data_IF_437714992573
#
_entry.id   IF_437714992573
#
_cell.length_a   1.000
_cell.length_b   1.000
_cell.length_c   1.000
_cell.angle_alpha   90.00
_cell.angle_beta   90.00
_cell.angle_gamma   90.00
#
_symmetry.space_group_name_H-M   'P 1'
#
loop_
_entity.id
_entity.type
_entity.pdbx_description
1 polymer ?
#
# COMPACT_ATOMS: atom_id res chain seq x y z
N UNK A 1 -4.07 -30.96 54.82
CA UNK A 1 -3.53 -31.49 53.68
C UNK A 1 -4.16 -30.59 52.73
N UNK A 2 -5.29 -29.84 52.47
CA UNK A 2 -5.84 -29.13 51.82
C UNK A 2 -5.00 -28.02 51.33
N UNK A 3 -4.66 -27.10 52.31
CA UNK A 3 -3.68 -25.91 51.97
C UNK A 3 -2.44 -26.06 51.18
N UNK A 4 -1.80 -27.18 51.13
CA UNK A 4 -0.07 -27.34 50.36
C UNK A 4 -1.16 -27.23 48.67
N UNK A 5 -1.84 -27.80 48.48
CA UNK A 5 -2.84 -28.37 46.81
C UNK A 5 -3.40 -26.73 46.42
N UNK A 6 -3.55 -25.69 46.93
CA UNK A 6 -4.27 -24.53 46.73
C UNK A 6 -3.04 -23.87 46.86
N UNK A 7 -1.72 -23.82 47.04
CA UNK A 7 -0.51 -22.87 46.57
C UNK A 7 0.22 -23.79 45.36
N UNK A 8 -0.14 -24.97 45.32
CA UNK A 8 0.40 -25.50 44.06
C UNK A 8 -0.67 -25.12 42.82
N UNK A 9 -1.92 -24.69 42.90
CA UNK A 9 -2.56 -24.73 41.69
C UNK A 9 -2.80 -23.27 41.22
N UNK A 10 -2.51 -22.22 42.32
CA UNK A 10 -2.20 -20.36 41.99
C UNK A 10 -0.77 -20.40 41.49
N UNK A 11 0.44 -21.26 42.06
CA UNK A 11 1.90 -21.22 41.26
C UNK A 11 1.87 -22.29 39.83
N UNK A 12 0.82 -22.57 39.17
CA UNK A 12 0.78 -23.64 37.80
C UNK A 12 -0.40 -22.16 37.10
N UNK A 13 -1.03 -21.61 37.45
CA UNK A 13 -1.78 -20.41 36.90
C UNK A 13 -1.10 -18.90 36.47
N UNK A 14 0.53 -19.10 37.12
CA UNK A 14 1.46 -17.55 36.61
C UNK A 14 2.08 -18.19 35.98
N UNK A 15 2.79 -19.60 35.57
CA UNK A 15 3.63 -19.34 34.70
C UNK A 15 2.98 -19.05 33.10
N UNK A 16 4.15 -17.61 32.56
CA UNK A 16 3.78 -17.45 31.58
C UNK A 16 3.41 -18.76 30.68
N UNK A 17 2.62 -19.08 29.56
CA UNK A 17 3.06 -20.07 28.59
C UNK A 17 3.82 -19.29 27.91
N UNK A 18 5.13 -19.43 27.71
CA UNK A 18 5.72 -19.29 27.07
C UNK A 18 5.23 -20.55 26.01
N UNK A 19 4.27 -19.97 24.88
CA UNK A 19 4.00 -20.77 23.68
C UNK A 19 5.41 -21.69 22.88
N UNK A 20 6.18 -22.15 23.53
CA UNK A 20 7.11 -22.92 22.50
C UNK A 20 6.62 -23.72 21.50
N UNK A 21 5.90 -22.87 20.41
CA UNK A 21 5.86 -23.22 19.32
C UNK A 21 7.14 -24.05 18.81
N UNK A 22 6.82 -25.02 18.15
CA UNK A 22 8.13 -26.19 18.42
C UNK A 22 8.83 -25.97 17.23
N UNK A 23 10.40 -26.12 17.02
CA UNK A 23 11.28 -25.36 16.73
C UNK A 23 10.77 -25.80 14.61
N UNK A 24 10.67 -24.41 14.23
CA UNK A 24 10.12 -24.43 13.09
C UNK A 24 11.38 -25.48 12.25
N UNK A 25 11.28 -26.41 11.54
CA UNK A 25 11.52 -27.21 10.78
C UNK A 25 12.39 -26.10 9.59
N UNK A 26 13.44 -25.75 9.38
CA UNK A 26 13.86 -24.73 8.51
C UNK A 26 13.13 -24.27 7.63
N UNK A 27 12.63 -23.54 7.46
CA UNK A 27 11.55 -23.14 6.17
C UNK A 27 12.65 -22.36 5.53
N UNK A 28 12.67 -22.50 4.19
CA UNK A 28 14.15 -21.60 3.66
C UNK A 28 13.52 -20.55 3.74
N UNK A 29 13.93 -19.02 3.61
CA UNK A 29 14.15 -18.02 3.66
C UNK A 29 13.95 -17.39 2.25
N UNK A 30 13.00 -16.81 1.62
CA UNK A 30 13.04 -16.64 0.34
C UNK A 30 13.82 -15.55 0.13
N UNK A 31 14.93 -15.72 -1.10
CA UNK A 31 15.84 -14.92 -1.74
C UNK A 31 15.31 -13.43 -1.87
N UNK A 32 16.26 -12.12 -2.03
CA UNK A 32 15.32 -11.36 -2.05
C UNK A 32 14.86 -11.13 -3.94
N UNK A 33 15.19 -11.85 -4.83
CA UNK A 33 14.87 -12.10 -5.94
C UNK A 33 13.30 -12.92 -6.32
N UNK A 34 13.26 -13.64 -5.27
CA UNK A 34 11.96 -14.49 -5.19
C UNK A 34 11.14 -13.73 -4.43
N UNK A 35 11.31 -12.56 -3.07
CA UNK A 35 10.75 -11.47 -2.80
C UNK A 35 9.87 -10.52 -4.21
N UNK A 36 10.97 -9.89 -4.82
CA UNK A 36 10.72 -9.20 -6.18
C UNK A 36 9.85 -10.16 -6.70
N UNK A 37 9.75 -11.32 -6.82
CA UNK A 37 9.05 -12.05 -8.10
C UNK A 37 7.52 -12.05 -7.17
N UNK A 38 7.70 -12.60 -6.44
CA UNK A 38 6.13 -12.48 -5.08
C UNK A 38 5.54 -11.04 -5.62
N UNK A 39 6.20 -9.93 -5.07
CA UNK A 39 5.38 -8.69 -5.26
C UNK A 39 5.06 -8.10 -7.05
N UNK A 40 5.96 -8.83 -8.12
CA UNK A 40 5.86 -8.20 -9.24
C UNK A 40 4.31 -9.18 -9.77
N UNK A 41 4.59 -10.57 -9.25
CA UNK A 41 3.83 -11.18 -9.82
C UNK A 41 1.83 -11.54 -8.88
N UNK A 42 2.01 -10.76 -7.83
CA UNK A 42 0.60 -10.31 -7.43
C UNK A 42 0.29 -9.00 -7.42
N UNK A 43 1.05 -8.19 -7.95
CA UNK A 43 1.02 -6.63 -8.21
C UNK A 43 -0.05 -6.23 -8.72
N UNK A 44 -1.23 -5.51 -8.08
CA UNK A 44 -2.74 -5.27 -8.59
C UNK A 44 -2.91 -4.65 -9.91
N UNK A 45 -3.78 -4.67 -10.71
CA UNK A 45 -4.47 -3.77 -12.19
C UNK A 45 -5.39 -2.83 -11.52
N UNK A 46 -5.21 -1.68 -11.70
CA UNK A 46 -6.04 -0.65 -10.91
C UNK A 46 -6.72 -0.14 -12.20
N UNK A 47 -7.77 -0.07 -12.55
CA UNK A 47 -8.61 0.85 -13.63
C UNK A 47 -9.50 1.98 -12.28
N UNK A 48 -9.00 3.03 -13.20
CA UNK A 48 -9.07 4.23 -12.71
C UNK A 48 -10.14 5.14 -13.56
N UNK A 49 -10.74 6.02 -12.87
CA UNK A 49 -11.65 7.03 -12.92
C UNK A 49 -11.03 8.52 -13.33
N UNK A 50 -11.20 9.20 -14.67
CA UNK A 50 -10.71 10.51 -14.47
C UNK A 50 -11.59 11.48 -14.32
N UNK A 51 -10.82 12.96 -13.58
CA UNK A 51 -11.55 14.18 -13.71
C UNK A 51 -10.57 15.26 -14.22
N UNK A 52 -10.21 15.41 -15.72
CA UNK A 52 -9.49 15.75 -16.56
C UNK A 52 -10.05 17.31 -17.32
N UNK A 53 -11.67 17.44 -17.33
CA UNK A 53 -11.63 18.64 -17.62
C UNK A 53 -11.42 19.91 -17.35
N UNK A 54 -11.60 20.96 -17.55
CA UNK A 54 -11.20 22.29 -17.62
C UNK A 54 -9.99 22.99 -16.43
N UNK A 55 -9.20 22.54 -17.40
CA UNK A 55 -7.75 22.36 -17.25
C UNK A 55 -7.26 21.54 -16.54
N UNK A 56 -7.64 20.03 -16.30
CA UNK A 56 -6.94 19.23 -15.10
C UNK A 56 -5.83 17.94 -16.10
N UNK A 57 -5.95 17.78 -17.02
CA UNK A 57 -4.94 17.65 -17.50
C UNK A 57 -3.51 16.42 -16.85
N UNK A 58 -4.05 15.21 -16.79
CA UNK A 58 -2.91 14.74 -16.29
C UNK A 58 -2.87 14.34 -14.70
N UNK A 59 -4.19 14.73 -14.09
CA UNK A 59 -3.55 14.75 -12.95
C UNK A 59 -3.96 13.73 -12.17
N UNK A 60 -4.50 12.61 -12.99
CA UNK A 60 -5.36 11.61 -13.12
C UNK A 60 -4.30 10.28 -12.85
N UNK A 61 -2.88 10.30 -13.13
CA UNK A 61 -1.52 9.91 -13.09
C UNK A 61 -1.46 9.47 -12.15
N UNK A 62 -1.13 7.75 -11.52
CA UNK A 62 -0.31 7.38 -10.52
C UNK A 62 1.00 8.38 -10.54
N UNK A 63 1.57 8.53 -9.24
CA UNK A 63 2.73 9.03 -9.27
C UNK A 63 3.60 9.07 -7.99
N UNK A 64 4.62 9.03 -8.53
CA UNK A 64 5.77 9.01 -6.99
C UNK A 64 5.43 9.93 -6.46
N UNK A 65 5.94 9.94 -5.15
CA UNK A 65 6.35 10.80 -4.32
C UNK A 65 7.26 11.94 -4.06
N UNK A 66 8.10 11.62 -5.45
CA UNK A 66 8.51 12.91 -5.86
C UNK A 66 8.73 12.83 -7.13
N UNK A 67 8.12 12.87 -7.84
CA UNK A 67 6.94 13.13 -9.05
C UNK A 67 7.97 13.90 -9.95
N UNK A 68 8.54 15.46 -9.09
CA UNK A 68 8.92 16.61 -10.56
C UNK A 68 10.35 16.67 -10.13
N UNK A 69 11.16 15.61 -9.39
CA UNK A 69 12.41 15.48 -8.68
C UNK A 69 13.12 16.62 -7.89
N UNK A 70 12.61 17.52 -7.29
CA UNK A 70 12.81 19.09 -7.09
C UNK A 70 13.33 18.60 -5.47
N UNK A 71 12.83 17.26 -4.82
CA UNK A 71 13.28 16.58 -3.70
C UNK A 71 12.61 17.65 -2.20
N UNK A 72 11.18 18.21 -2.95
CA UNK A 72 10.77 19.45 -1.51
C UNK A 72 9.01 18.86 -1.73
N UNK A 73 8.72 17.29 -0.94
CA UNK A 73 7.31 17.44 -0.95
C UNK A 73 6.24 18.18 -0.12
N UNK A 74 7.14 19.25 0.52
CA UNK A 74 5.95 20.16 0.57
C UNK A 74 5.29 21.21 -0.52
N UNK A 75 6.19 20.80 -1.59
CA UNK A 75 5.41 21.43 -2.98
C UNK A 75 4.78 20.36 -3.73
N UNK A 76 4.50 19.40 -3.61
CA UNK A 76 4.15 18.46 -4.43
C UNK A 76 2.48 18.86 -4.80
N UNK A 77 1.76 19.71 -3.86
CA UNK A 77 0.34 20.22 -3.81
C UNK A 77 0.31 20.72 -5.44
N UNK A 78 0.94 22.36 -5.16
CA UNK A 78 1.04 22.87 -6.60
C UNK A 78 1.68 22.28 -7.69
N UNK A 79 2.66 21.78 -7.57
CA UNK A 79 3.36 21.26 -8.46
C UNK A 79 2.72 20.00 -9.47
N UNK A 80 2.02 19.30 -8.68
CA UNK A 80 0.66 18.74 -9.43
C UNK A 80 -0.20 18.83 -10.43
N UNK A 81 -0.69 20.21 -9.55
CA UNK A 81 -1.78 21.30 -10.37
C UNK A 81 -0.98 21.89 -11.80
N UNK A 82 0.49 21.53 -11.87
CA UNK A 82 1.18 22.30 -13.00
C UNK A 82 1.91 21.21 -14.14
N UNK A 83 0.44 19.60 -13.79
CA UNK A 83 0.94 18.53 -14.50
C UNK A 83 0.15 18.82 -16.22
N UNK A 84 -0.78 19.57 -16.28
CA UNK A 84 -0.98 20.13 -17.22
C UNK A 84 -0.22 21.09 -18.20
N UNK A 85 0.43 21.49 -17.88
CA UNK A 85 1.75 22.16 -18.33
C UNK A 85 2.50 21.50 -18.84
N UNK A 86 2.93 19.95 -18.41
CA UNK A 86 3.80 19.20 -18.99
C UNK A 86 2.88 18.53 -20.31
N UNK A 87 1.80 17.93 -19.98
CA UNK A 87 0.69 17.72 -20.83
C UNK A 87 0.88 18.59 -22.50
N UNK A 88 0.57 20.04 -21.98
CA UNK A 88 0.29 21.05 -23.16
C UNK A 88 1.65 21.50 -23.51
N UNK A 89 2.95 20.81 -22.92
CA UNK A 89 4.34 21.32 -23.34
C UNK A 89 4.85 19.96 -23.98
N UNK A 90 4.75 18.38 -24.18
CA UNK A 90 4.41 17.29 -24.71
C UNK A 90 3.65 17.40 -25.91
N UNK A 91 3.18 18.16 -25.44
CA UNK A 91 1.80 18.41 -27.13
C UNK A 91 2.63 19.23 -28.20
N UNK A 92 3.07 20.28 -27.85
CA UNK A 92 3.86 21.19 -28.50
C UNK A 92 5.49 20.59 -28.87
N UNK A 93 6.04 19.76 -28.57
CA UNK A 93 6.82 18.96 -28.56
C UNK A 93 8.07 19.78 -28.16
N UNK A 94 7.76 20.39 -26.84
CA UNK A 94 8.36 21.52 -26.46
C UNK A 94 9.64 20.94 -25.82
N UNK A 95 10.70 21.10 -26.51
CA UNK A 95 12.36 20.67 -26.26
C UNK A 95 13.08 21.65 -24.99
N UNK A 96 12.33 22.73 -24.78
CA UNK A 96 13.42 23.29 -24.26
C UNK A 96 12.02 23.57 -22.80
N UNK A 97 10.81 23.04 -22.94
CA UNK A 97 10.17 23.86 -21.28
C UNK A 97 10.56 22.91 -19.81
N UNK A 98 10.52 23.46 -19.52
CA UNK A 98 10.91 23.43 -17.69
C UNK A 98 10.45 21.82 -17.22
N UNK A 99 9.25 21.47 -17.95
CA UNK A 99 8.86 20.54 -17.67
C UNK A 99 9.20 19.23 -18.31
N UNK A 100 10.30 18.90 -19.18
CA UNK A 100 11.04 18.20 -19.67
C UNK A 100 11.82 17.42 -18.70
N UNK A 101 12.26 18.13 -17.57
CA UNK A 101 12.77 17.16 -16.72
C UNK A 101 12.90 16.38 -15.62
N UNK A 102 10.63 16.73 -15.47
CA UNK A 102 9.73 16.47 -14.79
C UNK A 102 9.75 14.52 -15.10
N UNK A 103 9.30 13.52 -14.15
CA UNK A 103 9.29 12.39 -13.98
C UNK A 103 8.21 11.38 -13.47
N UNK A 104 6.88 12.07 -14.77
CA UNK A 104 5.76 11.28 -13.80
C UNK A 104 6.29 9.98 -14.31
N UNK A 105 6.12 9.22 -12.91
CA UNK A 105 6.23 7.51 -12.70
C UNK A 105 5.29 6.92 -12.24
N UNK A 106 4.01 6.73 -12.98
CA UNK A 106 3.04 5.49 -11.83
C UNK A 106 3.82 4.61 -11.23
N UNK A 107 4.01 4.69 -9.80
CA UNK A 107 4.37 4.19 -9.18
C UNK A 107 3.08 3.48 -7.86
N UNK A 108 3.90 2.33 -7.24
CA UNK A 108 3.02 1.64 -6.32
C UNK A 108 4.24 1.59 -5.21
N UNK A 109 4.09 2.25 -4.16
CA UNK A 109 5.22 1.30 -2.90
C UNK A 109 5.14 0.64 -2.57
N UNK A 110 6.30 0.05 -1.88
CA UNK A 110 5.34 -1.99 -1.69
C UNK A 110 6.79 -1.65 -0.63
N UNK A 111 6.23 -2.97 0.27
CA UNK A 111 6.91 -4.03 1.00
C UNK A 111 6.84 -5.36 1.04
N UNK A 112 7.00 -6.55 1.60
CA UNK A 112 6.27 -7.60 1.69
C UNK A 112 6.95 -8.04 3.66
N UNK A 113 6.04 -8.64 3.93
CA UNK A 113 6.37 -9.58 5.14
C UNK A 113 6.24 -10.87 4.77
N UNK A 114 7.35 -11.89 5.46
CA UNK A 114 7.30 -13.20 5.36
C UNK A 114 7.74 -13.71 6.68
N UNK A 115 6.81 -14.40 6.94
CA UNK A 115 6.63 -15.34 7.77
C UNK A 115 6.39 -16.81 7.88
N UNK A 116 6.23 -17.40 9.58
CA UNK A 116 5.99 -18.75 9.42
C UNK A 116 4.55 -19.18 10.04
N UNK A 117 3.03 -19.60 9.24
CA UNK A 117 2.47 -20.10 10.50
C UNK A 117 1.94 -21.38 10.13
N UNK A 118 1.91 -22.20 11.46
CA UNK A 118 1.70 -23.38 11.38
C UNK A 118 3.65 -23.96 11.02
N UNK A 119 3.72 -25.17 9.87
CA UNK A 119 4.61 -25.51 9.35
C UNK A 119 5.41 -24.87 7.82
N UNK A 120 3.88 -24.12 7.67
CA UNK A 120 3.89 -23.29 6.02
C UNK A 120 4.53 -21.78 6.10
N UNK A 121 4.86 -21.28 5.22
CA UNK A 121 4.98 -20.18 4.87
C UNK A 121 3.86 -19.14 4.20
N UNK A 122 4.31 -18.02 5.03
CA UNK A 122 2.80 -16.78 4.19
C UNK A 122 3.48 -15.79 4.03
N UNK A 123 3.33 -14.59 3.07
CA UNK A 123 3.52 -13.19 2.95
C UNK A 123 2.26 -12.76 3.35
N UNK A 124 2.67 -11.44 3.54
CA UNK A 124 1.42 -10.04 3.22
C UNK A 124 2.38 -9.52 2.31
N UNK A 125 2.01 -9.39 1.39
CA UNK A 125 2.50 -8.09 -0.08
C UNK A 125 1.33 -6.83 0.01
N UNK A 126 2.23 -5.85 0.47
CA UNK A 126 1.45 -4.44 0.84
C UNK A 126 1.90 -3.77 -0.79
N UNK A 127 0.75 -2.75 -0.92
CA UNK A 127 1.18 -1.87 -2.01
C UNK A 127 0.47 -0.25 -1.95
N UNK A 128 1.04 0.92 -2.16
CA UNK A 128 0.65 1.87 -1.20
C UNK A 128 0.59 2.33 -2.85
N UNK A 129 -0.81 3.14 -2.82
CA UNK A 129 -1.06 4.36 -3.87
C UNK A 129 -0.91 5.95 -3.64
N UNK A 130 0.20 6.22 -3.81
CA UNK A 130 0.53 7.90 -3.16
C UNK A 130 -0.07 8.95 -4.18
N UNK A 131 -0.98 9.45 -3.66
CA UNK A 131 -1.76 10.59 -4.64
C UNK A 131 -1.58 11.93 -3.89
N UNK A 132 -0.69 12.31 -4.58
CA UNK A 132 0.30 13.78 -4.71
C UNK A 132 -1.02 15.02 -4.66
N UNK A 133 -1.87 14.84 -4.70
CA UNK A 133 -2.81 16.12 -4.07
C UNK A 133 -4.24 14.75 -3.43
N UNK A 134 -5.14 15.65 -2.58
CA UNK A 134 -5.83 15.06 -1.82
C UNK A 134 -6.68 14.94 -2.65
N UNK A 135 -8.04 14.82 -2.41
CA UNK A 135 -9.32 14.67 -3.37
C UNK A 135 -10.42 15.81 -3.75
N UNK A 136 -9.93 17.16 -3.27
CA UNK A 136 -10.37 18.02 -3.57
C UNK A 136 -8.73 19.32 -4.41
N UNK A 137 -7.75 18.12 -4.47
CA UNK A 137 -6.82 19.32 -4.91
C UNK A 137 -5.91 19.84 -4.43
N UNK A 138 -6.55 19.98 -2.67
CA UNK A 138 -6.35 21.55 -1.95
C UNK A 138 -5.04 20.70 -1.01
N UNK A 139 -5.06 19.45 -0.57
CA UNK A 139 -4.19 19.16 0.28
C UNK A 139 -3.20 17.95 -0.25
N UNK A 140 -2.36 17.48 0.65
CA UNK A 140 -1.06 16.50 -0.52
C UNK A 140 -1.03 15.14 0.63
N UNK A 141 0.32 14.28 0.18
CA UNK A 141 0.36 13.06 0.95
C UNK A 141 -1.13 12.32 1.49
N UNK A 142 -1.83 11.69 0.48
CA UNK A 142 -2.88 11.14 0.60
C UNK A 142 -2.62 9.65 0.16
N UNK A 143 -2.68 8.61 1.26
CA UNK A 143 -2.02 7.10 0.65
C UNK A 143 -3.12 5.86 0.89
N UNK A 144 -3.28 5.25 0.02
CA UNK A 144 -4.23 4.44 -0.03
C UNK A 144 -3.43 2.94 0.12
N UNK A 145 -3.80 2.09 0.56
CA UNK A 145 -3.23 0.54 0.57
C UNK A 145 -4.21 -0.76 -0.12
N UNK A 146 -3.33 -1.23 -0.88
CA UNK A 146 -3.91 -2.90 -1.04
C UNK A 146 -2.53 -3.58 0.00
N UNK A 147 -3.34 -4.65 0.38
CA UNK A 147 -2.65 -5.61 1.27
C UNK A 147 -3.40 -6.72 0.83
N UNK A 148 -2.29 -7.89 0.48
CA UNK A 148 -2.71 -9.22 -0.10
C UNK A 148 -1.86 -10.10 0.48
N UNK A 149 -2.85 -11.40 1.24
CA UNK A 149 -2.20 -12.45 2.36
C UNK A 149 -2.14 -14.02 1.22
N UNK A 150 -1.09 -13.73 1.26
CA UNK A 150 -0.60 -15.46 0.04
C UNK A 150 -0.17 -16.15 1.57
N UNK A 151 -0.76 -17.93 1.55
CA UNK A 151 -0.43 -18.71 2.38
C UNK A 151 0.35 -19.61 1.20
N UNK A 152 1.31 -20.25 2.04
CA UNK A 152 1.49 -21.80 1.01
C UNK A 152 2.62 -21.50 0.41
N UNK A 153 3.21 -20.40 0.83
CA UNK A 153 4.30 -20.06 -0.46
C UNK A 153 5.51 -20.95 -0.08
N UNK A 154 6.22 -20.72 -1.55
CA UNK A 154 7.08 -21.56 -2.12
C UNK A 154 8.41 -20.37 -2.67
N UNK A 155 9.38 -21.32 -3.21
CA UNK A 155 10.52 -20.74 -4.23
C UNK A 155 10.01 -19.91 -5.03
N UNK A 156 9.36 -20.15 -5.69
CA UNK A 156 8.39 -19.69 -6.89
C UNK A 156 6.65 -18.81 -7.19
N UNK A 157 6.47 -18.16 -7.54
CA UNK A 157 4.74 -17.48 -6.84
C UNK A 157 3.92 -18.44 -7.97
N UNK A 158 2.48 -19.04 -7.31
CA UNK A 158 1.72 -19.33 -8.14
C UNK A 158 1.97 -20.82 -8.44
N UNK A 159 2.98 -21.36 -7.55
CA UNK A 159 3.27 -22.65 -7.28
C UNK A 159 2.17 -23.91 -6.53
N UNK A 160 1.91 -24.62 -6.85
CA UNK A 160 0.70 -25.80 -6.63
C UNK A 160 0.65 -25.70 -5.17
N UNK A 161 -0.69 -25.79 -4.43
CA UNK A 161 -1.17 -25.34 -3.27
C UNK A 161 -0.84 -24.22 -2.67
N UNK A 162 -0.12 -22.84 -3.17
CA UNK A 162 -0.53 -21.88 -2.73
C UNK A 162 -1.73 -21.25 -3.07
N UNK A 163 -2.15 -19.86 -2.30
CA UNK A 163 -3.21 -19.85 -2.45
C UNK A 163 -2.78 -18.08 -1.91
N UNK A 164 -4.11 -16.73 -2.32
CA UNK A 164 -4.56 -15.74 -1.88
C UNK A 164 -5.40 -16.18 -1.02
N UNK A 165 -5.06 -15.74 0.53
CA UNK A 165 -6.44 -15.98 1.72
C UNK A 165 -7.47 -15.32 1.65
N UNK A 166 -6.89 -13.64 1.84
CA UNK A 166 -7.43 -12.74 1.59
C UNK A 166 -6.55 -11.33 1.17
N UNK A 167 -7.47 -10.01 1.01
CA UNK A 167 -6.81 -8.82 0.69
C UNK A 167 -7.73 -7.87 1.44
N UNK A 168 -6.73 -6.94 1.77
CA UNK A 168 -8.00 -5.55 2.49
C UNK A 168 -7.43 -4.50 1.30
N UNK A 169 -8.31 -3.33 1.34
CA UNK A 169 -8.14 -2.22 0.39
C UNK A 169 -8.77 -0.92 1.30
N UNK A 170 -7.46 0.15 1.53
CA UNK A 170 -8.02 1.37 1.95
C UNK A 170 -9.12 2.06 0.82
N UNK A 171 -10.31 2.34 1.86
CA UNK A 171 -11.58 2.69 1.51
C UNK A 171 -11.64 4.05 2.77
N UNK A 172 -10.92 5.32 2.04
CA UNK A 172 -11.02 6.41 3.06
C UNK A 172 -10.30 6.19 4.12
N UNK A 173 -11.16 6.15 5.00
CA UNK A 173 -10.66 5.52 6.67
C UNK A 173 -11.18 4.38 7.07
N UNK A 174 -11.75 3.59 6.10
CA UNK A 174 -12.12 2.25 6.47
C UNK A 174 -11.24 1.01 5.40
N UNK A 175 -11.10 -0.14 6.11
CA UNK A 175 -10.42 -1.35 5.46
C UNK A 175 -10.72 -2.40 5.15
N UNK A 176 -11.61 -2.38 3.52
CA UNK A 176 -12.71 -3.71 3.08
C UNK A 176 -11.80 -4.48 3.26
N UNK A 177 -12.28 -5.70 3.56
CA UNK A 177 -11.61 -6.91 3.80
C UNK A 177 -12.09 -7.94 2.24
N UNK A 178 -11.77 -8.46 1.74
CA UNK A 178 -12.34 -9.69 0.76
C UNK A 178 -11.34 -10.67 1.21
N UNK A 179 -12.07 -11.85 1.17
CA UNK A 179 -11.17 -13.50 1.17
C UNK A 179 -11.79 -14.53 0.00
N UNK A 180 -10.99 -15.54 -0.04
CA UNK A 180 -10.97 -16.67 -0.69
C UNK A 180 -12.47 -16.97 -0.69
N UNK A 181 -13.19 -17.20 -1.81
CA UNK A 181 -14.37 -17.70 -1.76
C UNK A 181 -15.42 -16.31 -2.04
N UNK A 182 -15.37 -15.16 -1.80
CA UNK A 182 -16.10 -14.04 -1.05
C UNK A 182 -16.40 -13.59 -2.94
N UNK A 183 -17.68 -12.79 -3.22
CA UNK A 183 -18.10 -12.18 -4.65
C UNK A 183 -17.68 -10.99 -4.56
N UNK A 184 -16.77 -10.57 -6.00
CA UNK A 184 -15.93 -9.76 -6.35
C UNK A 184 -13.86 -9.65 -5.80
N UNK A 185 -13.81 -10.69 -5.29
CA UNK A 185 -12.65 -11.41 -5.06
C UNK A 185 -11.85 -11.90 -6.35
N UNK A 186 -11.54 -10.97 -7.34
CA UNK A 186 -11.43 -11.17 -8.38
C UNK A 186 -10.17 -10.79 -9.05
N UNK A 187 -9.31 -11.65 -10.05
CA UNK A 187 -8.04 -11.62 -10.21
C UNK A 187 -7.88 -11.72 -11.80
N UNK A 188 -7.09 -10.58 -12.33
CA UNK A 188 -6.49 -11.20 -13.85
C UNK A 188 -5.84 -11.83 -13.53
N UNK A 189 -5.17 -13.54 -14.50
CA UNK A 189 -4.92 -14.19 -14.20
C UNK A 189 -3.77 -14.52 -15.28
N UNK A 190 -2.86 -14.38 -15.47
CA UNK A 190 -2.16 -14.25 -17.07
C UNK A 190 -0.54 -15.18 -16.98
N UNK A 191 0.15 -15.76 -17.65
CA UNK A 191 1.17 -16.35 -17.72
C UNK A 191 2.37 -15.71 -16.88
N UNK A 192 2.08 -14.37 -16.41
CA UNK A 192 3.54 -13.92 -15.53
C UNK A 192 3.01 -13.69 -14.57
N UNK A 193 1.66 -13.28 -13.84
CA UNK A 193 0.90 -12.53 -12.75
C UNK A 193 -0.28 -13.46 -12.75
N UNK A 194 -0.63 -12.82 -11.19
CA UNK A 194 -2.11 -13.15 -11.22
C UNK A 194 -2.61 -11.54 -9.90
N UNK A 195 -3.29 -11.01 -11.00
CA UNK A 195 -2.83 -9.42 -10.16
C UNK A 195 -4.33 -8.78 -10.05
N UNK A 196 -5.00 -8.50 -8.57
CA UNK A 196 -6.04 -8.56 -7.70
C UNK A 196 -6.79 -7.43 -8.89
N UNK A 197 -7.83 -7.14 -9.34
CA UNK A 197 -8.29 -6.13 -9.82
C UNK A 197 -9.24 -5.27 -8.89
N UNK A 198 -8.85 -3.69 -8.97
CA UNK A 198 -9.11 -2.91 -8.11
C UNK A 198 -9.39 -1.99 -9.03
N UNK A 199 -10.69 -0.84 -8.68
CA UNK A 199 -10.74 0.37 -9.41
C UNK A 199 -10.36 1.09 -8.03
N UNK A 200 -10.23 2.53 -8.67
CA UNK A 200 -9.53 3.73 -7.87
C UNK A 200 -10.88 5.04 -8.28
N UNK A 201 -11.25 5.50 -7.32
CA UNK A 201 -12.14 6.80 -7.75
C UNK A 201 -10.95 8.03 -7.97
N UNK A 202 -11.72 9.08 -8.53
CA UNK A 202 -10.72 10.41 -8.42
C UNK A 202 -11.15 11.66 -7.90
N UNK A 203 -10.23 13.01 -7.84
CA UNK A 203 -10.22 13.67 -7.22
C UNK A 203 -11.48 14.25 -7.04
N UNK A 204 -12.43 14.53 -7.67
CA UNK A 204 -14.08 15.02 -7.89
C UNK A 204 -14.88 14.70 -7.38
N UNK A 205 -16.10 14.54 -6.98
CA UNK A 205 -17.22 13.72 -7.00
C UNK A 205 -18.83 14.69 -6.10
N UNK A 206 -19.36 15.12 -6.43
CA UNK A 206 -20.62 15.22 -5.74
C UNK A 206 -20.95 14.21 -3.81
N UNK A 207 -20.98 15.04 -2.79
CA UNK A 207 -21.10 14.35 -1.60
C UNK A 207 -21.92 12.74 -1.51
N UNK A 208 -22.51 12.42 -2.60
CA UNK A 208 -23.37 11.14 -2.85
C UNK A 208 -22.69 10.39 -4.31
N UNK A 209 -21.24 10.70 -4.56
CA UNK A 209 -20.60 9.97 -5.94
C UNK A 209 -19.46 9.25 -5.16
N UNK A 210 -19.09 8.38 -5.44
CA UNK A 210 -17.80 7.20 -5.27
C UNK A 210 -16.57 8.58 -6.21
N UNK A 211 -15.76 8.84 -5.05
CA UNK A 211 -14.96 10.05 -4.73
C UNK A 211 -13.67 9.89 -4.08
N UNK A 212 -12.92 10.97 -4.16
CA UNK A 212 -11.88 11.26 -3.01
C UNK A 212 -10.74 10.26 -3.07
N UNK A 213 -10.20 9.63 -4.62
CA UNK A 213 -9.04 8.08 -4.41
C UNK A 213 -9.73 6.56 -3.83
N UNK A 214 -10.49 6.81 -3.69
CA UNK A 214 -10.68 5.41 -2.64
C UNK A 214 -10.80 4.49 -3.48
N UNK A 215 -10.38 3.77 -2.91
CA UNK A 215 -10.26 2.01 -3.62
C UNK A 215 -11.70 0.98 -3.44
N UNK A 216 -11.82 0.49 -4.58
CA UNK A 216 -12.76 -0.24 -4.23
C UNK A 216 -12.52 -1.75 -4.90
N UNK A 217 -13.32 -2.97 -4.43
CA UNK A 217 -12.51 -4.31 -5.66
C UNK A 217 -13.59 -4.79 -6.71
N UNK A 218 -12.75 -5.08 -7.70
CA UNK A 218 -13.95 -5.08 -9.32
C UNK A 218 -14.45 -6.30 -8.85
N UNK A 219 -16.10 -6.21 -8.95
CA UNK A 219 -16.97 -7.33 -9.06
C UNK A 219 -16.76 -8.12 -10.98
N UNK A 220 -16.31 -7.48 -11.31
CA UNK A 220 -16.24 -8.38 -12.93
C UNK A 220 -15.36 -9.15 -13.35
N UNK A 221 -15.31 -9.93 -13.50
CA UNK A 221 -14.29 -11.36 -13.87
C UNK A 221 -12.90 -10.69 -15.28
N UNK A 222 -12.00 -11.25 -14.87
CA UNK A 222 -11.24 -10.78 -16.42
C UNK A 222 -11.58 -11.36 -17.58
N UNK A 223 -12.38 -12.26 -17.31
CA UNK A 223 -12.53 -13.11 -18.71
C UNK A 223 -14.11 -12.54 -19.23
N UNK A 224 -14.84 -11.78 -18.56
CA UNK A 224 -16.23 -10.42 -18.68
C UNK A 224 -15.63 -9.87 -19.20
N UNK A 225 -14.68 -8.95 -18.40
CA UNK A 225 -14.30 -7.86 -19.22
C UNK A 225 -12.92 -7.99 -20.63
N UNK A 226 -12.62 -8.96 -20.69
CA UNK A 226 -12.00 -9.44 -21.99
C UNK A 226 -12.43 -9.81 -22.90
N UNK A 227 -13.81 -10.27 -23.05
CA UNK A 227 -14.60 -10.39 -24.07
C UNK A 227 -15.56 -9.29 -24.70
N UNK A 228 -15.85 -8.59 -23.61
CA UNK A 228 -16.43 -7.32 -24.16
C UNK A 228 -15.91 -6.77 -25.62
N UNK A 229 -16.73 -6.35 -26.80
CA UNK A 229 -16.19 -5.42 -27.89
C UNK A 229 -15.74 -4.09 -27.26
N UNK A 230 -14.84 -4.11 -27.94
CA UNK A 230 -13.95 -2.68 -27.52
C UNK A 230 -14.84 -1.83 -27.97
N UNK A 231 -16.07 -1.56 -27.83
CA UNK A 231 -16.93 -0.57 -28.96
C UNK A 231 -17.73 -0.27 -27.48
N UNK A 232 -18.04 -1.23 -26.81
CA UNK A 232 -18.67 -0.76 -25.28
C UNK A 232 -18.63 -0.25 -24.42
N UNK A 233 -19.50 0.48 -23.98
CA UNK A 233 -18.50 1.75 -22.57
C UNK A 233 -18.14 0.68 -21.21
N UNK A 234 -16.91 1.45 -21.01
CA UNK A 234 -15.41 1.43 -20.17
C UNK A 234 -15.85 1.50 -18.82
N UNK A 235 -16.48 0.13 -18.52
CA UNK A 235 -17.04 0.43 -16.71
C UNK A 235 -16.91 -0.82 -16.61
N UNK A 236 -16.99 -0.75 -14.88
CA UNK A 236 -16.81 -2.33 -14.32
C UNK A 236 -18.25 -2.18 -12.82
N UNK A 237 -18.20 -2.57 -12.82
CA UNK A 237 -19.42 -3.67 -11.73
C UNK A 237 -18.35 -3.23 -10.43
N UNK A 238 -18.44 -2.59 -9.43
CA UNK A 238 -17.63 -2.04 -8.11
C UNK A 238 -17.98 -2.45 -6.84
N UNK A 239 -17.49 -3.43 -5.86
CA UNK A 239 -18.05 -3.25 -4.49
C UNK A 239 -18.83 -2.10 -3.56
N UNK A 240 -19.91 -2.62 -3.11
CA UNK A 240 -20.85 -1.61 -2.59
C UNK A 240 -21.30 -0.47 -3.17
N UNK A 241 -21.53 -0.36 -4.15
CA UNK A 241 -22.49 0.51 -5.55
C UNK A 241 -23.54 -0.25 -5.72
N UNK A 242 -23.70 -1.71 -6.20
CA UNK A 242 -24.55 -2.22 -7.01
C UNK A 242 -24.51 -1.27 -8.50
N UNK A 243 -23.27 -0.87 -8.79
CA UNK A 243 -23.51 0.07 -10.15
C UNK A 243 -22.66 0.03 -11.10
N UNK A 244 -22.22 0.01 -12.02
CA UNK A 244 -21.23 0.32 -12.95
C UNK A 244 -20.94 1.89 -13.18
N UNK A 245 -19.10 1.31 -12.72
CA UNK A 245 -18.51 2.91 -12.78
C UNK A 245 -17.36 3.10 -13.76
N UNK A 246 -17.47 4.07 -14.40
CA UNK A 246 -16.58 4.74 -15.76
C UNK A 246 -14.97 4.29 -15.58
N UNK A 247 -14.30 3.91 -16.82
CA UNK A 247 -12.84 3.66 -16.84
C UNK A 247 -12.08 4.36 -17.93
N UNK A 248 -11.80 4.89 -17.12
CA UNK A 248 -10.45 6.23 -18.03
C UNK A 248 -9.04 5.62 -18.19
N UNK A 249 -8.80 5.04 -17.65
CA UNK A 249 -7.04 4.38 -17.56
C UNK A 249 -7.26 2.95 -16.55
N UNK A 250 -6.45 2.14 -17.61
CA UNK A 250 -5.91 1.26 -16.84
C UNK A 250 -4.33 1.02 -16.28
N UNK A 251 -4.19 1.14 -15.10
CA UNK A 251 -3.00 1.37 -14.68
C UNK A 251 -2.43 -0.74 -14.36
N UNK A 252 -1.02 -1.10 -15.21
CA UNK A 252 -0.87 -2.62 -15.26
C UNK A 252 0.61 -2.46 -14.89
N UNK A 253 1.20 -3.56 -13.91
CA UNK A 253 2.17 -3.50 -13.41
C UNK A 253 3.33 -3.68 -14.60
N UNK A 254 4.35 -2.59 -15.00
CA UNK A 254 5.29 -3.07 -15.75
C UNK A 254 6.15 -4.80 -16.09
N UNK A 255 6.55 -5.06 -14.73
CA UNK A 255 7.40 -6.84 -14.80
C UNK A 255 6.31 -7.43 -15.32
N UNK A 256 4.98 -7.28 -15.32
CA UNK A 256 4.17 -8.69 -15.50
C UNK A 256 3.89 -8.28 -17.37
N UNK A 257 4.85 -8.91 -18.29
CA UNK A 257 4.71 -8.97 -19.83
C UNK A 257 3.49 -9.53 -20.31
N UNK A 258 2.58 -10.53 -19.91
CA UNK A 258 1.51 -11.01 -20.35
C UNK A 258 0.78 -9.99 -20.20
N UNK A 259 0.24 -9.17 -18.98
CA UNK A 259 -0.71 -8.32 -18.44
C UNK A 259 -0.63 -7.10 -19.39
N UNK A 260 0.52 -6.72 -19.40
CA UNK A 260 0.90 -5.29 -20.36
C UNK A 260 0.80 -5.53 -21.54
N UNK A 261 1.17 -7.30 -22.09
CA UNK A 261 0.48 -7.40 -23.55
C UNK A 261 -0.95 -7.53 -23.79
N UNK A 262 -1.69 -7.92 -22.41
CA UNK A 262 -3.22 -8.21 -22.96
C UNK A 262 -3.86 -6.76 -23.32
N UNK A 263 -3.10 -5.83 -21.92
CA UNK A 263 -3.74 -4.43 -22.26
C UNK A 263 -3.70 -3.64 -23.00
N UNK A 264 -2.03 -4.08 -23.58
CA UNK A 264 -1.83 -3.18 -24.49
C UNK A 264 -0.37 -1.61 -23.97
N UNK A 265 -0.63 -2.06 -22.54
CA UNK A 265 -0.23 -0.43 -21.59
C UNK A 265 1.28 -0.16 -21.99
N UNK A 266 1.47 1.15 -21.88
CA UNK A 266 2.62 1.67 -22.14
C UNK A 266 2.98 2.70 -21.60
N UNK A 267 4.70 2.75 -21.32
CA UNK A 267 4.97 3.66 -19.73
C UNK A 267 5.02 5.44 -20.32
N UNK A 268 4.51 5.78 -19.21
CA UNK A 268 3.96 7.54 -19.00
C UNK A 268 5.61 8.09 -19.46
N UNK A 269 5.78 9.01 -20.71
CA UNK A 269 6.80 9.54 -20.68
C UNK A 269 6.60 11.44 -21.35
N UNK A 270 7.53 12.12 -21.12
CA UNK A 270 7.20 13.35 -21.94
C UNK A 270 6.83 13.44 -23.33
N UNK A 271 7.35 12.53 -23.66
CA UNK A 271 7.40 12.44 -25.62
C UNK A 271 5.66 12.09 -25.64
N UNK A 272 5.22 11.13 -24.56
CA UNK A 272 3.63 10.91 -25.13
C UNK A 272 2.65 10.62 -24.14
N UNK A 273 2.93 11.89 -22.89
CA UNK A 273 2.08 12.40 -21.94
C UNK A 273 0.98 12.39 -22.89
N UNK A 274 0.99 13.48 -23.69
CA UNK A 274 -0.40 14.05 -24.53
C UNK A 274 -1.15 13.00 -25.17
N UNK A 275 -0.72 12.46 -25.25
CA UNK A 275 -1.47 10.53 -25.66
C UNK A 275 -2.09 10.28 -25.05
N UNK A 276 -1.67 9.83 -24.05
CA UNK A 276 -1.84 9.14 -22.56
C UNK A 276 -2.91 9.42 -21.50
N UNK A 277 -3.07 11.30 -22.09
CA UNK A 277 -3.96 11.33 -20.87
C UNK A 277 -5.82 11.10 -21.13
N UNK A 278 -6.23 11.15 -20.12
CA UNK A 278 -7.44 10.58 -20.96
C UNK A 278 -8.41 11.73 -21.65
N UNK A 279 -8.45 13.08 -20.93
CA UNK A 279 -9.50 14.16 -21.33
C UNK A 279 -10.53 14.53 -21.34
N UNK A 280 -10.77 13.42 -19.96
CA UNK A 280 -12.78 13.26 -19.74
C UNK A 280 -12.92 13.52 -18.38
N UNK A 281 -13.90 14.04 -18.02
CA UNK A 281 -14.59 13.96 -16.81
C UNK A 281 -15.47 12.68 -16.46
N UNK A 282 -15.16 12.43 -14.91
CA UNK A 282 -15.39 11.87 -14.20
C UNK A 282 -17.22 11.25 -14.80
N UNK A 283 -17.93 11.98 -15.20
CA UNK A 283 -19.61 12.18 -15.78
C UNK A 283 -19.42 11.18 -17.76
N UNK A 284 -17.95 11.29 -17.78
CA UNK A 284 -18.30 10.81 -19.22
C UNK A 284 -18.01 9.47 -19.63
N UNK A 285 -18.63 8.87 -20.01
CA UNK A 285 -18.50 7.07 -20.92
C UNK A 285 -17.69 7.07 -21.46
N UNK A 286 -16.86 6.24 -21.96
CA UNK A 286 -15.70 6.27 -22.88
C UNK A 286 -15.83 4.70 -23.87
N UNK A 287 -15.40 4.67 -24.60
CA UNK A 287 -15.67 3.26 -24.93
C UNK A 287 -14.54 2.51 -24.38
N UNK A 288 -14.51 1.23 -24.59
CA UNK A 288 -12.96 0.38 -23.75
C UNK A 288 -11.88 0.59 -24.82
N UNK A 289 -12.05 1.00 -26.17
CA UNK A 289 -10.62 1.45 -26.94
C UNK A 289 -9.93 2.48 -26.99
N UNK A 290 -10.81 3.65 -26.08
CA UNK A 290 -10.27 4.84 -26.13
C UNK A 290 -9.99 5.29 -24.72
N UNK A 291 -10.30 4.03 -23.41
CA UNK A 291 -9.83 3.94 -21.78
C UNK A 291 -8.15 3.38 -22.61
N UNK A 292 -7.24 4.65 -21.32
CA UNK A 292 -5.72 4.81 -21.19
C UNK A 292 -4.97 3.86 -20.77
N UNK A 293 -4.42 2.90 -21.19
CA UNK A 293 -3.20 2.09 -20.47
C UNK A 293 -1.77 2.35 -20.54
N UNK A 294 -1.78 2.08 -19.21
CA UNK A 294 -0.65 2.95 -18.30
C UNK A 294 0.40 1.47 -17.65
N UNK A 295 1.69 2.02 -18.25
CA UNK A 295 2.28 0.58 -16.81
C UNK A 295 2.76 1.62 -15.77
N UNK A 296 2.94 1.15 -14.88
CA UNK A 296 3.54 1.67 -13.53
C UNK A 296 4.55 0.31 -12.64
N UNK A 297 5.54 1.00 -12.27
CA UNK A 297 6.49 0.39 -11.64
C UNK A 297 6.01 -0.02 -9.82
N UNK A 298 7.05 -0.51 -9.13
CA UNK A 298 7.09 -0.95 -8.07
C UNK A 298 8.58 0.00 -7.77
N UNK A 299 8.12 0.28 -6.63
CA UNK A 299 9.57 0.97 -5.42
C UNK A 299 9.34 0.51 -4.23
N UNK A 300 10.49 0.95 -3.00
CA UNK A 300 10.61 0.43 -2.10
C UNK A 300 9.61 1.46 -1.09
N UNK A 301 8.95 1.11 0.18
CA UNK A 301 8.35 1.63 1.04
C UNK A 301 9.45 2.38 1.90
N UNK A 302 10.59 1.94 1.83
CA UNK A 302 11.54 2.14 2.86
C UNK A 302 12.42 3.54 2.34
N UNK A 303 12.48 3.66 1.01
CA UNK A 303 12.43 5.14 0.40
C UNK A 303 12.20 6.25 1.29
N UNK A 304 10.81 6.38 1.69
CA UNK A 304 10.47 7.09 2.25
C UNK A 304 10.75 7.32 3.59
N UNK A 305 11.06 6.40 4.34
CA UNK A 305 11.07 6.27 5.72
C UNK A 305 11.90 7.60 6.03
N UNK A 306 13.46 7.94 5.38
CA UNK A 306 14.53 8.46 5.92
C UNK A 306 13.72 9.99 5.82
N UNK A 307 12.59 10.01 4.91
CA UNK A 307 12.49 11.83 4.87
C UNK A 307 11.61 12.51 5.87
N UNK A 308 11.33 11.30 7.17
CA UNK A 308 10.41 11.25 8.24
C UNK A 308 11.74 11.67 9.40
N UNK A 309 12.54 10.94 9.22
CA UNK A 309 13.51 10.74 10.08
C UNK A 309 14.60 11.99 10.84
N UNK A 310 14.10 12.41 12.04
CA UNK A 310 14.60 13.61 12.79
C UNK A 310 16.11 13.75 12.99
N UNK A 311 16.68 12.90 12.36
CA UNK A 311 18.27 12.67 12.08
C UNK A 311 18.62 13.26 10.69
N UNK A 312 17.38 13.16 10.08
CA UNK A 312 18.26 13.55 8.32
C UNK A 312 17.71 15.12 8.55
N UNK A 313 18.93 15.90 8.40
CA UNK A 313 19.35 17.40 7.91
C UNK A 313 18.01 18.22 7.16
N UNK A 314 17.19 17.45 6.26
CA UNK A 314 16.42 17.79 5.49
C UNK A 314 15.10 17.45 5.75
N UNK A 315 15.12 17.16 7.12
CA UNK A 315 13.30 16.46 7.45
C UNK A 315 12.40 17.91 6.95
N UNK A 316 12.92 18.68 7.68
CA UNK A 316 11.77 19.92 7.95
C UNK A 316 11.36 20.44 6.71
N UNK A 317 12.13 20.31 5.51
CA UNK A 317 11.79 20.71 4.02
C UNK A 317 10.39 19.78 3.66
N UNK A 318 9.86 18.79 4.41
CA UNK A 318 8.98 17.89 4.29
C UNK A 318 8.23 17.75 5.07
N UNK A 319 7.97 17.57 6.03
CA UNK A 319 7.32 17.66 7.82
C UNK A 319 7.47 18.92 8.95
N UNK A 320 6.68 18.82 9.57
CA UNK A 320 6.10 19.66 10.65
C UNK A 320 6.35 18.87 11.97
N UNK A 321 7.34 19.74 12.56
CA UNK A 321 7.49 18.70 14.45
C UNK A 321 6.06 19.01 15.04
N UNK A 322 5.47 18.74 14.91
CA UNK A 322 3.62 18.78 15.54
C UNK A 322 3.43 17.94 15.75
N UNK A 323 3.75 16.58 15.00
CA UNK A 323 3.59 15.56 15.00
C UNK A 323 4.52 14.59 15.35
N UNK A 324 4.84 13.21 15.89
CA UNK A 324 5.87 12.50 16.15
C UNK A 324 5.08 11.14 16.54
N UNK A 325 6.36 10.53 15.62
CA UNK A 325 6.03 9.06 15.77
C UNK A 325 7.78 7.89 16.69
N UNK A 326 8.19 7.47 17.73
CA UNK A 326 8.68 7.61 18.32
C UNK A 326 8.63 5.80 18.05
N UNK A 327 9.67 5.17 16.93
CA UNK A 327 10.17 3.56 16.51
C UNK A 327 11.15 3.00 16.56
N UNK A 328 11.32 1.85 17.60
CA UNK A 328 12.35 1.44 18.19
C UNK A 328 12.62 -0.07 17.09
N UNK A 329 13.68 0.91 16.35
CA UNK A 329 14.65 0.29 15.47
C UNK A 329 15.18 -0.78 15.47
N UNK A 330 15.42 -2.18 15.28
CA UNK A 330 16.45 -3.17 16.09
C UNK A 330 17.31 -3.25 14.74
N UNK A 331 17.46 -3.39 13.57
CA UNK A 331 18.11 -3.00 12.66
C UNK A 331 17.96 -1.65 11.79
N UNK A 332 19.23 -0.80 11.49
CA UNK A 332 18.97 0.41 11.11
C UNK A 332 17.91 0.04 9.20
N UNK A 333 17.61 0.65 8.88
CA UNK A 333 17.54 1.41 7.66
C UNK A 333 18.13 1.87 6.53
N UNK A 334 18.82 0.82 5.24
CA UNK A 334 20.17 1.47 4.89
C UNK A 334 19.70 1.56 3.43
N UNK A 335 19.58 2.32 2.47
CA UNK A 335 19.75 2.17 1.54
C UNK A 335 20.35 1.35 0.03
N UNK A 336 19.94 1.30 -1.01
CA UNK A 336 20.41 0.31 -2.19
C UNK A 336 22.17 -0.10 -2.10
N UNK A 337 22.71 1.04 -1.70
CA UNK A 337 24.45 0.98 -1.48
C UNK A 337 24.93 0.06 -0.24
N UNK A 338 23.82 -0.09 0.79
CA UNK A 338 23.73 -0.72 2.36
C UNK A 338 24.35 0.69 3.14
N UNK A 339 24.48 1.72 2.60
CA UNK A 339 24.65 2.98 4.13
C UNK A 339 23.31 3.01 4.45
N UNK A 340 23.82 3.40 5.65
CA UNK A 340 23.31 3.67 7.05
C UNK A 340 22.12 4.82 6.82
N UNK A 341 20.86 5.24 6.57
CA UNK A 341 19.82 6.54 6.65
C UNK A 341 19.22 6.56 7.65
N UNK A 342 18.97 5.62 8.58
CA UNK A 342 18.63 5.76 9.97
C UNK A 342 19.23 4.37 10.80
N UNK A 343 19.64 5.17 11.72
CA UNK A 343 19.95 4.20 12.98
C UNK A 343 19.11 3.41 13.40
N UNK A 344 19.86 2.43 14.13
CA UNK A 344 18.65 1.49 14.99
C UNK A 344 18.83 2.06 16.45
N UNK A 345 17.66 1.56 17.36
CA UNK A 345 17.70 2.49 18.48
C UNK A 345 16.21 2.90 18.33
N UNK A 346 15.88 3.25 19.76
CA UNK A 346 14.36 4.06 19.44
C UNK A 346 14.83 5.62 18.64
N UNK A 347 14.33 6.28 17.49
CA UNK A 347 14.61 6.73 16.78
C UNK A 347 12.97 7.59 16.59
N UNK A 348 13.12 9.17 16.18
CA UNK A 348 11.77 9.71 16.15
C UNK A 348 11.50 10.28 14.67
N UNK A 349 10.54 10.23 14.27
CA UNK A 349 10.19 10.68 12.72
C UNK A 349 8.95 11.57 13.24
N UNK A 350 8.93 12.34 12.14
CA UNK A 350 8.07 13.51 12.14
C UNK A 350 7.20 13.31 11.27
N UNK A 351 5.75 13.40 10.89
CA UNK A 351 4.57 12.84 10.83
C UNK A 351 3.94 13.59 9.91
N UNK A 352 3.43 15.22 10.89
CA UNK A 352 2.75 16.25 9.86
C UNK A 352 3.42 16.69 8.91
N UNK A 353 2.28 16.43 7.93
CA UNK A 353 2.85 17.13 6.41
C UNK A 353 3.11 18.71 6.79
N UNK A 354 4.31 19.00 6.04
CA UNK A 354 4.43 20.35 5.94
C UNK A 354 3.86 20.69 4.13
N UNK A 355 2.91 21.94 3.90
CA UNK A 355 2.27 22.03 2.70
C UNK A 355 2.51 23.47 2.21
N UNK A 356 3.56 24.02 1.68
CA UNK A 356 3.94 25.47 1.53
C UNK A 356 2.36 25.55 0.88
N UNK A 357 1.93 25.44 0.00
CA UNK A 357 0.57 26.17 -0.87
C UNK A 357 -0.16 26.22 0.55
N UNK A 358 -0.66 26.00 1.29
CA UNK A 358 -1.69 25.77 2.54
C UNK A 358 -0.84 26.81 3.47
N UNK A 359 -2.04 27.80 3.99
CA UNK A 359 -1.91 29.33 4.95
C UNK A 359 -1.01 29.03 6.22
N UNK A 360 -1.31 27.87 6.67
CA UNK A 360 -0.84 27.36 7.97
C UNK A 360 0.35 26.21 7.84
N UNK A 361 0.91 26.14 6.94
CA UNK A 361 2.00 25.49 6.36
C UNK A 361 2.05 23.93 6.60
N UNK A 362 0.66 23.76 6.86
CA UNK A 362 0.42 22.29 6.54
C UNK A 362 -1.41 21.46 6.22
N UNK A 363 -1.23 20.62 5.77
CA UNK A 363 -2.56 20.11 5.19
C UNK A 363 -3.66 19.27 5.48
N UNK A 364 -3.17 19.11 7.28
CA UNK A 364 -3.68 18.28 8.34
C UNK A 364 -3.31 16.67 8.39
N UNK A 365 -2.66 16.48 7.54
CA UNK A 365 -2.38 15.08 7.18
C UNK A 365 -1.06 14.57 7.85
N UNK A 366 -1.01 13.35 7.72
CA UNK A 366 0.26 12.58 8.51
C UNK A 366 0.84 11.51 6.71
N UNK A 367 2.15 11.76 7.29
CA UNK A 367 2.93 10.46 6.27
C UNK A 367 2.84 9.27 6.61
N UNK A 368 3.53 8.28 5.94
CA UNK A 368 3.13 6.90 6.07
C UNK A 368 3.60 6.84 7.12
N UNK A 369 4.75 6.87 8.08
CA UNK A 369 4.99 6.45 9.82
C UNK A 369 4.45 6.68 10.35
N UNK A 370 2.97 7.22 10.04
CA UNK A 370 2.17 7.78 11.70
C UNK A 370 0.69 6.55 11.19
N UNK A 371 0.49 6.05 10.01
CA UNK A 371 -0.31 5.40 10.02
C UNK A 371 -0.23 3.94 10.38
N UNK A 372 -1.62 3.72 11.23
CA UNK A 372 -1.58 2.77 11.96
C UNK A 372 -1.46 1.48 10.92
N UNK A 373 -2.11 1.22 10.33
CA UNK A 373 -2.32 0.41 8.80
C UNK A 373 -0.43 -0.22 8.35
N UNK A 374 0.59 0.78 8.71
CA UNK A 374 1.94 0.51 7.77
C UNK A 374 1.73 -1.14 8.94
N UNK A 375 1.44 -0.91 10.12
CA UNK A 375 1.78 -2.05 11.18
C UNK A 375 0.30 -2.91 11.06
N UNK A 376 -0.03 -2.94 10.16
CA UNK A 376 -1.24 -3.77 10.29
C UNK A 376 -2.30 -3.94 10.95
N UNK A 377 -2.05 -2.63 12.06
CA UNK A 377 -3.22 -2.09 12.87
C UNK A 377 -4.68 -1.15 11.99
N UNK A 378 -6.03 -2.04 11.50
CA UNK A 378 -7.21 -1.06 11.41
C UNK A 378 -8.37 -2.39 11.76
N UNK A 379 -9.24 -1.60 11.84
CA UNK A 379 -10.38 -2.89 11.73
C UNK A 379 -10.88 -3.38 10.32
N UNK A 380 -11.02 -4.50 10.30
CA UNK A 380 -11.50 -5.10 8.75
C UNK A 380 -12.91 -4.97 8.69
N UNK A 381 -13.09 -4.45 7.78
CA UNK A 381 -15.00 -4.67 7.05
C UNK A 381 -15.23 -4.94 5.84
N UNK A 382 -16.46 -5.37 6.33
CA UNK A 382 -16.96 -6.28 4.83
C UNK A 382 -17.85 -4.99 3.67
N UNK A 383 -18.05 -4.25 4.03
CA UNK A 383 -19.00 -3.16 3.01
C UNK A 383 -18.44 -2.02 3.92
N UNK A 384 -19.20 -1.15 3.25
CA UNK A 384 -18.95 0.32 3.55
C UNK A 384 -20.54 0.61 4.85
N UNK A 385 -19.33 0.84 5.93
CA UNK A 385 -20.50 1.22 7.02
C UNK A 385 -20.87 2.80 6.67
N UNK A 386 -21.71 3.68 7.46
CA UNK A 386 -22.16 4.65 7.20
C UNK A 386 -20.96 5.43 7.33
N UNK A 387 -20.57 6.37 6.28
CA UNK A 387 -18.92 6.83 5.92
C UNK A 387 -18.42 8.11 7.24
N UNK A 388 -17.49 7.53 7.80
CA UNK A 388 -16.79 7.35 8.74
C UNK A 388 -16.23 6.88 9.90
N UNK A 389 -16.93 6.28 10.05
CA UNK A 389 -16.43 5.36 11.50
C UNK A 389 -16.13 4.03 10.96
N UNK A 390 -14.40 4.12 11.20
CA UNK A 390 -13.68 3.06 11.41
C UNK A 390 -12.03 3.74 12.19
N UNK A 391 -12.19 3.12 13.32
CA UNK A 391 -11.22 2.42 13.58
C UNK A 391 -11.43 2.00 15.41
N UNK A 392 -11.63 0.81 15.36
CA UNK A 392 -12.02 -0.22 16.83
C UNK A 392 -10.70 -0.79 17.20
N UNK A 393 -9.38 -0.59 16.20
CA UNK A 393 -8.42 -1.59 16.86
C UNK A 393 -7.34 -0.94 17.66
N UNK A 394 -6.82 -0.75 18.63
CA UNK A 394 -6.20 -0.01 19.89
C UNK A 394 -4.81 -0.38 20.00
N UNK A 395 -4.41 -0.49 18.71
CA UNK A 395 -3.08 -1.37 18.45
C UNK A 395 -1.57 -0.59 19.29
N UNK A 396 -2.23 0.86 19.01
CA UNK A 396 -0.64 1.31 19.54
C UNK A 396 -1.31 1.57 21.24
N UNK A 397 -2.18 1.41 21.72
CA UNK A 397 -2.55 1.38 23.07
C UNK A 397 -2.38 0.71 23.97
N UNK A 398 -2.26 -0.18 22.69
CA UNK A 398 -1.52 -2.58 23.35
C UNK A 398 -2.80 -2.83 24.13
N UNK A 399 -3.96 -2.44 23.88
CA UNK A 399 -5.14 -2.80 23.92
C UNK A 399 -5.86 -3.69 23.13
N UNK A 400 -5.56 -3.58 21.70
CA UNK A 400 -6.10 -4.50 20.76
C UNK A 400 -5.68 -5.83 21.16
N UNK A 401 -6.42 -6.88 21.12
CA UNK A 401 -6.52 -8.06 20.98
C UNK A 401 -6.48 -9.58 19.75
N UNK A 402 -5.51 -10.05 19.33
CA UNK A 402 -5.96 -11.12 18.42
C UNK A 402 -7.03 -12.27 18.73
N UNK A 403 -7.32 -12.90 17.57
CA UNK A 403 -8.05 -14.10 17.54
C UNK A 403 -7.28 -14.93 18.63
N UNK A 404 -6.03 -15.15 19.56
CA UNK A 404 -6.19 -15.94 20.68
C UNK A 404 -5.63 -15.00 22.40
N UNK A 405 -6.21 -13.74 22.22
CA UNK A 405 -6.18 -12.72 23.18
C UNK A 405 -4.97 -12.26 23.54
N UNK A 406 -3.92 -12.11 22.21
CA UNK A 406 -2.75 -11.67 22.17
C UNK A 406 -2.98 -10.01 22.26
N UNK A 407 -1.99 -9.32 22.82
CA UNK A 407 -1.93 -7.68 22.52
C UNK A 407 -0.51 -7.60 21.62
N UNK A 408 -0.56 -6.36 20.88
CA UNK A 408 1.11 -6.61 20.58
C UNK A 408 2.29 -6.35 21.29
N UNK A 409 1.97 -6.10 22.64
CA UNK A 409 3.05 -6.09 23.76
C UNK A 409 3.73 -7.21 24.20
N UNK A 410 2.58 -8.28 23.93
CA UNK A 410 2.90 -9.72 24.97
C UNK A 410 3.62 -10.41 23.21
N UNK A 411 2.73 -9.79 22.29
CA UNK A 411 3.65 -10.41 21.03
C UNK A 411 4.85 -10.06 20.77
N UNK A 412 5.36 -8.94 21.04
CA UNK A 412 6.54 -8.77 21.02
C UNK A 412 7.19 -8.65 22.26
N UNK A 413 7.06 -8.33 23.17
CA UNK A 413 7.41 -8.81 24.57
C UNK A 413 8.18 -7.55 24.99
N UNK A 414 7.97 -6.63 24.48
CA UNK A 414 7.99 -5.11 24.72
C UNK A 414 6.75 -4.36 25.71
N UNK A 415 6.80 -4.84 26.88
CA UNK A 415 5.69 -4.56 27.93
C UNK A 415 5.82 -2.57 28.03
N UNK A 416 6.70 -1.97 27.88
CA UNK A 416 6.95 -0.44 27.92
C UNK A 416 6.54 0.16 26.33
N UNK A 417 6.28 -0.33 25.35
CA UNK A 417 5.72 -0.01 24.17
C UNK A 417 4.13 0.94 24.34
N UNK A 418 3.55 0.39 24.88
CA UNK A 418 2.22 0.87 24.65
C UNK A 418 1.96 2.51 25.14
N UNK A 419 1.45 2.89 24.23
CA UNK A 419 1.77 4.73 24.00
C UNK A 419 2.51 5.44 24.07
N UNK A 420 3.76 4.38 23.68
CA UNK A 420 5.37 5.16 24.05
C UNK A 420 5.93 5.01 22.37
N UNK A 421 5.85 4.28 22.05
CA UNK A 421 6.37 3.73 20.86
C UNK A 421 6.22 2.54 20.15
N UNK A 422 6.81 2.24 18.62
CA UNK A 422 6.26 1.35 17.67
C UNK A 422 7.43 0.20 17.99
N UNK A 423 7.36 -0.95 18.14
CA UNK A 423 8.65 -1.79 17.50
C UNK A 423 8.82 -1.97 16.36
N UNK A 424 10.00 -1.57 15.32
CA UNK A 424 10.00 -1.70 14.20
C UNK A 424 9.38 -2.82 13.31
N UNK A 425 9.25 -4.30 13.74
CA UNK A 425 8.83 -5.52 13.68
C UNK A 425 7.30 -5.77 14.47
N UNK A 426 6.55 -4.95 15.34
CA UNK A 426 5.16 -4.80 15.63
C UNK A 426 4.35 -5.26 14.01
N UNK A 427 3.48 -5.67 13.71
CA UNK A 427 2.54 -6.37 12.51
C UNK A 427 1.37 -7.03 13.24
N UNK A 428 0.20 -6.85 12.91
CA UNK A 428 -1.01 -7.66 13.02
C UNK A 428 -1.24 -8.53 11.32
N UNK A 429 -1.66 -9.55 11.78
CA UNK A 429 -2.10 -10.03 10.24
C UNK A 429 -3.38 -10.84 9.93
N UNK A 430 -4.45 -9.95 9.36
CA UNK A 430 -5.53 -10.54 9.55
C UNK A 430 -6.11 -11.90 8.85
N UNK A 431 -6.98 -12.45 9.25
CA UNK A 431 -7.05 -13.31 8.81
C UNK A 431 -8.34 -13.61 7.70
N UNK A 432 -8.70 -12.71 7.16
CA UNK A 432 -10.04 -12.70 6.38
C UNK A 432 -11.39 -12.29 6.51
N UNK A 433 -11.47 -12.65 8.10
CA UNK A 433 -12.66 -12.25 8.28
C UNK A 433 -13.39 -11.19 9.79
N UNK A 434 -14.35 -10.84 9.37
CA UNK A 434 -14.64 -9.16 9.85
C UNK A 434 -14.56 -9.30 10.88
N UNK A 435 -14.36 -8.59 12.03
CA UNK A 435 -15.13 -8.28 13.77
C UNK A 435 -15.74 -7.50 13.60
N UNK A 436 -16.74 -7.23 14.59
CA UNK A 436 -17.23 -5.70 14.67
C UNK A 436 -17.04 -5.51 16.29
N UNK A 437 -16.37 -6.41 17.22
CA UNK A 437 -16.71 -6.42 18.31
C UNK A 437 -14.93 -5.12 18.63
N UNK A 438 -15.80 -4.51 19.29
CA UNK A 438 -14.83 -3.43 20.10
C UNK A 438 -13.26 -4.10 20.31
N UNK A 439 -11.86 -3.11 20.07
CA UNK A 439 -10.80 -3.49 20.76
C UNK A 439 -10.42 -5.26 20.26
N UNK A 440 -10.91 -5.86 19.31
CA UNK A 440 -10.59 -7.17 18.94
C UNK A 440 -10.47 -7.51 17.41
N UNK A 441 -9.95 -8.31 17.08
CA UNK A 441 -9.52 -8.31 15.64
C UNK A 441 -9.53 -9.69 15.41
N UNK A 442 -9.72 -10.14 14.32
CA UNK A 442 -9.81 -11.71 13.76
C UNK A 442 -8.27 -11.83 12.49
N UNK A 443 -7.20 -12.73 13.26
CA UNK A 443 -6.13 -12.74 13.14
C UNK A 443 -4.58 -13.37 13.79
N UNK A 444 -3.95 -12.54 13.95
CA UNK A 444 -2.21 -12.55 14.70
C UNK A 444 -1.76 -11.88 14.72
N UNK A 445 -1.26 -11.06 15.89
CA UNK A 445 0.12 -10.57 15.91
C UNK A 445 1.21 -11.24 15.97
N UNK A 446 2.52 -11.10 15.14
CA UNK A 446 3.25 -11.96 14.65
C UNK A 446 4.19 -11.74 15.83
N UNK A 447 4.39 -13.08 16.45
CA UNK A 447 5.02 -12.69 17.93
C UNK A 447 6.65 -13.43 17.99
N UNK A 448 7.75 -12.81 18.68
CA UNK A 448 9.24 -12.37 19.10
C UNK A 448 9.81 -12.66 18.01
N UNK A 449 10.84 -12.95 17.76
CA UNK A 449 11.76 -12.91 16.51
C UNK A 449 11.19 -13.43 15.37
N UNK A 450 9.90 -13.32 14.84
CA UNK A 450 9.12 -13.56 13.67
C UNK A 450 9.99 -13.30 12.54
N UNK A 451 10.31 -11.97 12.49
CA UNK A 451 11.14 -11.53 11.10
C UNK A 451 12.67 -12.08 10.85
N UNK A 452 12.91 -12.78 11.99
CA UNK A 452 14.66 -13.22 11.80
C UNK A 452 14.29 -14.49 10.92
N UNK A 453 15.54 -14.80 10.13
CA UNK A 453 16.05 -15.57 9.28
C UNK A 453 15.90 -16.80 9.67
N UNK A 454 16.42 -17.18 10.87
CA UNK A 454 16.48 -18.32 11.67
C UNK A 454 14.70 -18.81 12.16
N UNK A 455 13.86 -17.87 11.69
CA UNK A 455 12.43 -18.26 11.86
C UNK A 455 11.73 -18.39 10.92
N UNK A 456 12.54 -17.99 9.89
CA UNK A 456 11.53 -18.10 8.39
C UNK A 456 11.20 -17.05 8.04
N UNK A 457 11.53 -15.84 8.52
CA UNK A 457 10.83 -14.46 8.31
C UNK A 457 11.82 -13.64 7.57
N UNK A 458 10.96 -12.77 7.34
CA UNK A 458 11.39 -11.32 6.40
C UNK A 458 10.35 -9.67 6.79
N UNK A 459 10.94 -8.96 7.66
CA UNK A 459 10.09 -7.57 7.36
C UNK A 459 10.87 -6.23 5.99
N UNK A 460 10.47 -6.57 5.39
CA UNK A 460 10.08 -5.64 3.71
C UNK A 460 10.32 -4.32 4.26
N UNK A 461 9.41 -3.69 4.98
CA UNK A 461 9.11 -2.48 5.25
C UNK A 461 10.06 -1.27 5.49
N UNK A 462 11.28 -1.84 5.63
CA UNK A 462 12.33 -1.18 6.23
C UNK A 462 13.56 -1.89 5.30
N UNK A 463 13.71 -2.04 4.58
CA UNK A 463 14.50 -2.98 3.57
C UNK A 463 14.25 -2.57 2.05
N UNK A 464 15.41 -2.61 1.45
CA UNK A 464 15.83 -1.98 -0.09
C UNK A 464 15.41 -3.75 -0.90
N UNK A 465 14.59 -3.55 -1.78
CA UNK A 465 14.12 -4.61 -2.35
C UNK A 465 14.49 -4.72 -4.03
N UNK A 466 14.19 -2.96 -4.24
CA UNK A 466 14.55 -2.88 -5.69
C UNK A 466 15.59 -1.90 -6.04
N UNK A 467 15.95 -1.42 -6.99
CA UNK A 467 17.00 -0.75 -7.47
C UNK A 467 16.67 0.36 -8.19
N UNK A 468 16.05 1.75 -7.60
CA UNK A 468 15.28 2.42 -8.15
C UNK A 468 15.61 3.95 -7.48
N UNK A 469 16.88 3.86 -7.95
CA UNK A 469 17.83 5.29 -7.82
C UNK A 469 17.11 6.30 -9.09
N UNK A 470 17.02 7.48 -9.06
CA UNK A 470 16.53 8.25 -9.72
C UNK A 470 17.36 8.49 -10.42
N UNK A 471 17.23 8.16 -12.12
CA UNK A 471 17.89 8.36 -12.85
C UNK A 471 19.23 7.40 -13.73
N UNK A 472 19.39 6.39 -12.97
CA UNK A 472 19.40 4.51 -12.99
C UNK A 472 19.19 3.90 -13.43
N UNK A 473 17.75 4.74 -14.18
CA UNK A 473 16.99 3.20 -14.73
C UNK A 473 17.26 2.52 -15.61
N UNK A 474 16.77 1.26 -15.33
CA UNK A 474 17.48 0.09 -16.50
C UNK A 474 17.07 0.53 -17.96
N UNK A 475 18.22 0.55 -18.79
CA UNK A 475 17.69 0.77 -20.59
C UNK A 475 17.06 -0.25 -20.04
N UNK A 476 15.80 -0.52 -21.04
CA UNK A 476 15.09 -1.46 -21.42
C UNK A 476 15.36 -1.61 -22.87
N UNK A 477 16.50 -2.73 -22.86
CA UNK A 477 17.08 -3.26 -24.25
C UNK A 477 15.74 -4.07 -25.06
#
# INVERSE_FOLDING_TARGET
MARALLLAAIVLATLPITGNRPAYATVPLLTTAQRQAYLNYYAPVIFKRANEDNGQDGRDWLTNYNFDQDHNFATNRYRWLESEHYVAASAAKATSSPYAAWRIRPTLYTSLIEYTSGTTKSLVLLYHVYNAADKEGDAIHDWERIEIVVRNVTGTPGATGEYVNNSTITHHHEHIIRKRGDSGFNFMNTATGRHLMVWQADEAGSVLATHAHELRYVNDTYSSLASQPVTNDAEVEISGKDENKNVHYIFVPQASSAAVTAWGAKPLTFSNASTLIAGHDNEHTVDWYQAKRLTYELQDIADIIPTHWAGNPAWSTHWLSSAVDDVELESPVVNETGAVEVNAGRQRFYSKSRDNGASDLTDDREGIIHKDWLYGVYSAEADEDIEGSSDHFPGYEGTGTDSYGWTRQMASGRYDSPNSYWWQHDFFVHDGTVDTAGSTENGEWLRGAWYTSANGGFDGRWVQLFDDRPGLEPTIS
#
